data_IF_750339556398
#
_entry.id   IF_750339556398
#
_cell.length_a   1.000
_cell.length_b   1.000
_cell.length_c   1.000
_cell.angle_alpha   90.00
_cell.angle_beta   90.00
_cell.angle_gamma   90.00
#
_symmetry.space_group_name_H-M   'P 1'
#
loop_
_entity.id
_entity.type
_entity.pdbx_description
1 polymer ?
#
# COMPACT_ATOMS: atom_id res chain seq x y z
N UNK A 1 -71.29 2.29 -34.30
CA UNK A 1 -70.18 1.56 -33.09
C UNK A 1 -69.02 1.67 -33.40
N UNK A 2 -68.61 2.87 -33.15
CA UNK A 2 -66.76 2.69 -33.58
C UNK A 2 -66.01 2.41 -32.14
N UNK A 3 -65.64 1.31 -32.59
CA UNK A 3 -64.35 0.62 -31.26
C UNK A 3 -62.99 1.34 -31.50
N UNK A 4 -62.77 2.22 -30.45
CA UNK A 4 -61.57 2.46 -30.25
C UNK A 4 -60.53 1.51 -29.66
N UNK A 5 -59.44 1.04 -30.24
CA UNK A 5 -58.10 -0.01 -29.60
C UNK A 5 -57.19 1.21 -29.40
N UNK A 6 -57.22 1.22 -28.23
CA UNK A 6 -56.10 1.47 -26.95
C UNK A 6 -55.00 0.84 -27.39
N UNK A 7 -53.91 0.83 -28.35
CA UNK A 7 -53.07 0.66 -28.20
C UNK A 7 -51.65 0.84 -26.71
N UNK A 8 -51.66 0.02 -26.11
CA UNK A 8 -50.87 -0.18 -24.91
C UNK A 8 -49.12 0.38 -25.34
N UNK A 9 -48.60 0.73 -25.36
CA UNK A 9 -47.20 1.10 -25.57
C UNK A 9 -46.43 0.36 -24.02
N UNK A 10 -46.03 -0.75 -24.36
CA UNK A 10 -45.10 -0.92 -22.98
C UNK A 10 -43.26 -0.61 -23.45
N UNK A 11 -43.15 0.57 -22.84
CA UNK A 11 -41.66 0.80 -22.73
C UNK A 11 -40.85 -0.30 -21.69
N UNK A 12 -39.89 -1.28 -22.50
CA UNK A 12 -38.78 -1.92 -21.91
C UNK A 12 -37.92 -0.99 -21.81
N UNK A 13 -37.92 -0.35 -20.43
CA UNK A 13 -36.42 0.08 -19.83
C UNK A 13 -35.32 -1.52 -19.83
N UNK A 14 -34.55 -1.07 -20.62
CA UNK A 14 -33.30 -2.07 -20.40
C UNK A 14 -32.45 -1.25 -19.06
N UNK A 15 -32.71 -1.47 -17.83
CA UNK A 15 -31.61 -1.37 -16.81
C UNK A 15 -30.26 -2.19 -17.42
N UNK A 16 -29.28 -1.22 -17.59
CA UNK A 16 -27.99 -1.97 -17.76
C UNK A 16 -27.35 -1.89 -16.63
N UNK A 17 -27.29 -3.05 -16.37
CA UNK A 17 -26.90 -3.61 -15.11
C UNK A 17 -25.71 -3.51 -15.05
N UNK A 18 -24.79 -1.65 -14.62
CA UNK A 18 -23.18 -1.98 -14.84
C UNK A 18 -22.75 -2.75 -14.01
N UNK A 19 -21.83 -4.32 -14.52
CA UNK A 19 -21.24 -4.85 -13.44
C UNK A 19 -20.43 -4.39 -12.14
N UNK A 20 -21.08 -4.55 -10.73
CA UNK A 20 -20.10 -4.18 -9.80
C UNK A 20 -19.27 -4.68 -9.46
N UNK A 21 -17.29 -3.91 -9.54
CA UNK A 21 -16.33 -4.64 -9.09
C UNK A 21 -16.40 -5.58 -7.67
N UNK A 22 -16.07 -6.91 -8.01
CA UNK A 22 -15.94 -7.93 -7.00
C UNK A 22 -14.76 -7.00 -5.84
N UNK A 23 -14.81 -7.15 -4.49
CA UNK A 23 -14.08 -6.98 -3.96
C UNK A 23 -13.51 -4.96 -4.02
N UNK A 24 -14.25 -4.58 -4.28
CA UNK A 24 -13.87 -2.77 -5.03
C UNK A 24 -12.56 -2.48 -3.94
N UNK A 25 -12.13 -2.75 -2.88
CA UNK A 25 -11.59 -1.62 -1.85
C UNK A 25 -10.57 -2.66 -2.05
N UNK A 26 -9.99 -3.79 -2.05
CA UNK A 26 -9.07 -5.05 -2.28
C UNK A 26 -8.86 -5.14 -3.91
N UNK A 27 -9.42 -4.60 -4.91
CA UNK A 27 -9.02 -4.20 -5.80
C UNK A 27 -8.80 -3.01 -6.15
N UNK A 28 -9.20 -1.88 -5.89
CA UNK A 28 -8.09 -0.70 -5.68
C UNK A 28 -6.58 -0.67 -5.34
N UNK A 29 -6.49 -1.56 -3.93
CA UNK A 29 -5.37 -1.54 -3.42
C UNK A 29 -4.43 -2.56 -4.42
N UNK A 30 -4.67 -3.76 -5.00
CA UNK A 30 -3.87 -4.20 -6.11
C UNK A 30 -3.64 -3.67 -7.20
N UNK A 31 -4.09 -2.71 -7.68
CA UNK A 31 -4.67 -2.19 -8.93
C UNK A 31 -3.23 -1.24 -8.75
N UNK A 32 -2.99 -0.60 -7.47
CA UNK A 32 -1.82 0.69 -6.81
C UNK A 32 -0.48 -0.15 -6.52
N UNK A 33 -0.13 -1.23 -5.95
CA UNK A 33 0.49 -1.96 -5.06
C UNK A 33 1.47 -1.93 -5.90
N UNK A 34 1.68 -2.60 -7.56
CA UNK A 34 2.83 -2.93 -7.98
C UNK A 34 3.59 -1.26 -8.51
N UNK A 35 2.92 -0.12 -8.50
CA UNK A 35 3.65 0.91 -8.81
C UNK A 35 4.19 0.98 -7.26
N UNK A 36 3.92 1.18 -6.13
CA UNK A 36 4.20 1.37 -5.21
C UNK A 36 5.65 0.11 -4.70
N UNK A 37 5.30 -0.69 -5.16
CA UNK A 37 6.18 -1.95 -4.67
C UNK A 37 7.78 -1.36 -5.59
N UNK A 38 7.60 -0.96 -6.83
CA UNK A 38 8.77 -0.83 -7.71
C UNK A 38 8.87 0.47 -7.77
N UNK A 39 8.26 1.78 -7.23
CA UNK A 39 9.06 2.99 -6.98
C UNK A 39 9.66 3.34 -5.75
N UNK A 40 9.17 2.57 -4.99
CA UNK A 40 9.66 2.13 -3.99
C UNK A 40 11.35 1.59 -3.58
N UNK A 41 11.29 0.89 -4.16
CA UNK A 41 12.21 -0.34 -4.07
C UNK A 41 13.68 0.10 -4.67
N UNK A 42 13.15 1.18 -6.04
CA UNK A 42 14.18 2.08 -6.83
C UNK A 42 14.75 2.74 -6.63
N UNK A 43 13.63 3.70 -5.79
CA UNK A 43 14.17 4.96 -4.56
C UNK A 43 15.15 4.06 -3.73
N UNK A 44 14.96 3.77 -2.95
CA UNK A 44 16.04 2.83 -1.99
C UNK A 44 17.18 2.53 -2.47
N UNK A 45 16.83 1.73 -3.69
CA UNK A 45 18.44 0.77 -4.21
C UNK A 45 18.94 2.49 -4.94
N UNK A 46 18.72 3.51 -5.58
CA UNK A 46 19.41 4.98 -5.83
C UNK A 46 20.22 5.56 -5.30
N UNK A 47 19.60 5.52 -3.55
CA UNK A 47 20.22 6.09 -2.51
C UNK A 47 21.91 5.29 -2.41
N UNK A 48 23.09 6.19 -2.14
CA UNK A 48 24.19 5.17 -2.03
C UNK A 48 24.29 4.75 -0.92
N UNK A 49 24.93 3.86 -0.56
CA UNK A 49 25.40 3.22 0.89
C UNK A 49 25.85 3.91 1.48
N UNK A 50 26.89 4.93 1.52
CA UNK A 50 26.98 6.12 2.87
C UNK A 50 26.19 7.35 2.94
N UNK A 51 24.92 7.22 2.51
CA UNK A 51 24.12 8.01 2.90
C UNK A 51 22.57 7.51 3.45
N UNK A 52 23.30 6.32 3.93
CA UNK A 52 21.65 5.78 4.58
C UNK A 52 21.51 6.41 6.21
N UNK A 53 22.84 6.70 6.51
CA UNK A 53 22.98 7.73 7.64
C UNK A 53 22.04 9.15 7.67
N UNK A 54 22.37 10.06 6.52
CA UNK A 54 21.98 10.88 6.04
C UNK A 54 20.00 11.44 6.63
N UNK A 55 20.67 12.76 7.54
CA UNK A 55 18.91 13.26 8.00
C UNK A 55 18.86 14.57 7.76
N UNK A 56 17.86 14.86 7.04
CA UNK A 56 17.37 16.04 6.04
C UNK A 56 17.81 17.13 7.64
N UNK A 57 17.14 17.17 8.65
CA UNK A 57 17.41 17.52 9.88
C UNK A 57 17.82 16.90 11.16
N UNK A 58 17.76 17.40 12.28
CA UNK A 58 18.55 16.66 13.33
C UNK A 58 17.03 15.81 13.98
N UNK A 59 15.86 16.58 13.97
CA UNK A 59 14.81 15.77 14.59
C UNK A 59 14.24 14.83 13.46
N UNK A 60 14.52 14.66 12.14
CA UNK A 60 14.26 13.76 11.36
C UNK A 60 14.80 12.43 11.44
N UNK A 61 14.10 11.28 11.24
CA UNK A 61 14.87 9.74 10.99
C UNK A 61 15.99 9.86 9.92
N UNK A 62 17.29 8.99 9.86
CA UNK A 62 18.02 8.71 8.95
C UNK A 62 17.70 8.11 7.84
N UNK A 63 17.88 8.11 6.75
CA UNK A 63 17.45 7.59 5.41
C UNK A 63 17.29 6.02 5.96
N UNK A 64 17.99 5.19 6.68
CA UNK A 64 17.95 4.01 6.88
C UNK A 64 17.16 3.25 7.77
N UNK A 65 16.48 4.18 9.19
CA UNK A 65 15.68 4.21 9.98
C UNK A 65 14.12 4.57 9.19
N UNK A 66 14.18 5.31 7.88
CA UNK A 66 13.04 5.09 7.40
C UNK A 66 12.60 4.13 6.53
N UNK A 67 13.71 3.45 6.00
CA UNK A 67 13.46 2.05 5.12
C UNK A 67 12.99 0.83 6.36
N UNK A 68 13.62 1.02 7.63
CA UNK A 68 13.61 -0.24 8.05
C UNK A 68 11.86 0.12 8.71
N UNK A 69 11.81 1.53 8.91
CA UNK A 69 10.35 1.82 9.37
C UNK A 69 8.98 1.24 8.20
N UNK A 70 9.88 1.73 7.13
CA UNK A 70 8.80 0.72 5.97
C UNK A 70 8.86 -0.40 5.64
N UNK A 71 9.69 -1.23 6.23
CA UNK A 71 9.64 -2.62 6.14
C UNK A 71 8.77 -3.23 7.52
N UNK A 72 8.59 -2.90 8.40
CA UNK A 72 7.91 -2.70 9.30
C UNK A 72 6.35 -3.00 9.63
N UNK A 73 5.85 -1.19 8.88
CA UNK A 73 4.50 -1.06 8.76
C UNK A 73 4.08 -1.87 7.48
N UNK A 74 5.25 -2.32 6.13
CA UNK A 74 4.38 -3.09 5.45
C UNK A 74 3.85 -4.62 6.25
N UNK A 75 4.67 -4.94 6.87
CA UNK A 75 4.52 -6.27 7.49
C UNK A 75 3.46 -6.40 8.65
N UNK A 76 3.41 -5.38 9.29
CA UNK A 76 2.34 -5.08 10.35
C UNK A 76 1.08 -4.86 9.25
N UNK A 77 1.08 -4.09 8.66
CA UNK A 77 -0.38 -3.22 7.97
C UNK A 77 -0.79 -4.19 6.91
N UNK A 78 -0.23 -5.11 6.38
CA UNK A 78 -0.22 -6.01 5.46
C UNK A 78 -1.20 -7.28 6.13
N UNK A 79 -0.07 -7.92 7.27
CA UNK A 79 -0.49 -8.65 7.75
C UNK A 79 -1.85 -8.29 8.53
N UNK A 80 -2.18 -7.32 9.18
CA UNK A 80 -3.58 -6.49 10.03
C UNK A 80 -4.86 -6.60 9.06
N UNK A 81 -4.69 -6.35 7.54
CA UNK A 81 -5.72 -5.83 6.59
C UNK A 81 -6.21 -7.41 5.74
N UNK A 82 -4.44 -8.37 5.71
CA UNK A 82 -5.84 -9.20 5.20
C UNK A 82 -5.83 -10.54 6.69
N UNK A 83 -5.71 -10.06 7.56
CA UNK A 83 -6.12 -11.24 9.14
C UNK A 83 -5.39 -12.64 8.36
N UNK A 84 -3.82 -11.99 7.57
CA UNK A 84 -2.63 -13.35 7.70
C UNK A 84 -1.93 -12.87 8.85
N UNK A 85 -0.77 -14.18 9.49
CA UNK A 85 0.15 -14.03 10.26
C UNK A 85 1.09 -12.82 9.72
N UNK A 86 2.15 -12.12 10.33
CA UNK A 86 3.21 -11.70 10.04
C UNK A 86 4.11 -11.96 9.75
N UNK A 87 5.39 -11.97 9.20
CA UNK A 87 6.34 -12.75 8.44
C UNK A 87 7.27 -13.16 10.00
N UNK A 88 7.83 -14.04 10.63
CA UNK A 88 9.20 -13.93 11.57
C UNK A 88 9.69 -13.84 10.79
N UNK A 89 10.78 -12.19 10.97
CA UNK A 89 11.85 -12.28 10.00
C UNK A 89 12.63 -11.63 11.24
N UNK A 90 13.98 -11.97 11.06
CA UNK A 90 15.15 -10.78 12.29
C UNK A 90 14.24 -9.44 11.82
N UNK A 91 14.75 -8.93 13.44
CA UNK A 91 14.13 -7.07 13.12
C UNK A 91 15.42 -6.47 12.28
N UNK A 92 14.98 -5.52 11.47
CA UNK A 92 15.96 -5.13 10.97
C UNK A 92 16.32 -3.74 11.61
N UNK A 93 17.56 -3.16 11.86
CA UNK A 93 18.08 -1.91 11.91
C UNK A 93 18.58 -1.16 11.37
N UNK A 94 18.23 0.15 11.55
CA UNK A 94 18.51 1.52 10.58
C UNK A 94 20.08 1.64 9.93
N UNK A 95 20.87 0.62 11.05
CA UNK A 95 21.95 0.67 11.10
C UNK A 95 22.92 -0.42 10.15
N UNK A 96 21.96 -1.59 9.88
CA UNK A 96 22.02 -2.65 8.73
C UNK A 96 22.16 -1.68 7.80
N UNK A 97 23.40 -2.87 6.95
CA UNK A 97 23.73 -2.44 5.69
C UNK A 97 22.85 -2.40 4.47
N UNK A 98 22.70 -1.21 3.60
CA UNK A 98 22.35 -0.88 2.37
C UNK A 98 21.66 -2.52 2.07
N UNK A 99 22.43 -3.25 1.26
CA UNK A 99 22.12 -4.59 0.63
C UNK A 99 20.91 -5.34 1.81
N UNK A 100 21.32 -5.28 3.46
CA UNK A 100 20.07 -5.91 3.62
C UNK A 100 18.91 -5.81 4.01
N UNK A 101 19.06 -4.31 3.90
CA UNK A 101 17.82 -2.93 4.36
C UNK A 101 17.08 -3.12 3.17
N UNK A 102 17.23 -3.22 1.79
CA UNK A 102 17.27 -3.32 0.07
C UNK A 102 16.42 -4.77 0.40
N UNK A 103 17.29 -5.86 0.82
CA UNK A 103 16.52 -7.15 0.24
C UNK A 103 15.27 -7.55 1.77
N UNK A 104 15.54 -7.08 2.89
CA UNK A 104 14.35 -7.06 3.87
C UNK A 104 12.85 -6.06 3.25
N UNK A 105 13.23 -4.81 2.73
CA UNK A 105 12.52 -4.01 2.11
C UNK A 105 11.66 -4.87 0.81
N UNK A 106 12.13 -5.67 0.10
CA UNK A 106 11.62 -6.55 -1.22
C UNK A 106 10.79 -7.11 -0.63
N UNK A 107 11.17 -8.17 0.54
CA UNK A 107 10.44 -9.79 1.39
C UNK A 107 8.96 -9.09 1.90
N UNK A 108 9.54 -7.42 2.23
CA UNK A 108 8.23 -7.21 2.86
C UNK A 108 6.95 -6.61 1.96
N UNK A 109 7.84 -6.27 0.70
CA UNK A 109 6.63 -6.28 -0.17
C UNK A 109 5.87 -6.88 -1.35
N UNK A 110 6.66 -8.22 -0.94
CA UNK A 110 6.47 -9.61 -1.73
C UNK A 110 5.03 -10.41 -0.82
N UNK A 111 5.81 -10.31 0.73
CA UNK A 111 4.75 -10.61 1.99
C UNK A 111 3.12 -9.59 1.79
N UNK A 112 3.18 -7.91 1.62
CA UNK A 112 2.31 -7.89 1.06
C UNK A 112 1.43 -7.99 0.04
N UNK A 113 2.19 -8.31 -1.39
CA UNK A 113 1.22 -8.54 -2.26
C UNK A 113 0.38 -10.25 -2.08
N UNK A 114 1.32 -11.02 -1.29
CA UNK A 114 0.84 -12.57 -1.25
C UNK A 114 -0.42 -12.20 -0.13
N UNK A 115 -0.49 -11.24 0.72
CA UNK A 115 -1.44 -10.90 1.46
C UNK A 115 -2.59 -10.02 0.99
N UNK A 116 -2.43 -9.33 0.02
CA UNK A 116 -3.62 -8.59 -0.77
C UNK A 116 -4.16 -9.86 -1.23
N UNK A 117 -3.14 -10.81 -1.96
CA UNK A 117 -4.39 -12.06 -2.88
C UNK A 117 -4.84 -12.79 -2.04
N UNK A 118 -5.17 -12.35 -0.61
CA UNK A 118 -6.01 -13.55 0.39
C UNK A 118 -6.91 -12.28 0.93
N UNK A 119 -7.49 -10.90 0.38
CA UNK A 119 -7.99 -9.99 0.86
C UNK A 119 -9.48 -10.16 0.44
N UNK A 120 -10.37 -10.43 1.35
CA UNK A 120 -11.88 -10.16 1.29
C UNK A 120 -12.51 -9.34 1.59
N UNK A 121 -13.14 -7.90 0.52
CA UNK A 121 -14.07 -7.25 1.26
C UNK A 121 -15.22 -7.50 2.21
N UNK A 122 -16.02 -8.32 2.01
CA UNK A 122 -16.88 -8.92 3.05
C UNK A 122 -15.95 -9.25 4.28
N UNK A 123 -14.92 -8.75 4.69
CA UNK A 123 -13.92 -9.09 5.84
C UNK A 123 -13.48 -8.19 6.71
N UNK A 124 -13.57 -6.92 5.79
CA UNK A 124 -12.86 -5.70 6.19
C UNK A 124 -13.82 -5.23 7.21
N UNK A 125 -15.10 -5.46 7.40
CA UNK A 125 -15.35 -5.28 8.82
C UNK A 125 -15.19 -5.86 10.24
N UNK A 126 -13.91 -6.90 9.92
CA UNK A 126 -13.91 -7.65 10.88
C UNK A 126 -12.79 -6.67 12.21
N UNK A 127 -12.77 -6.62 13.47
CA UNK A 127 -12.29 -6.47 14.27
C UNK A 127 -11.04 -7.02 14.51
N UNK A 128 -9.51 -5.85 14.61
CA UNK A 128 -8.53 -6.61 15.04
C UNK A 128 -7.82 -5.65 15.86
N UNK A 129 -6.69 -6.08 16.59
CA UNK A 129 -6.08 -5.17 17.41
C UNK A 129 -4.82 -4.19 16.75
N UNK A 130 -5.21 -3.38 17.17
CA UNK A 130 -4.78 -2.00 16.55
C UNK A 130 -3.62 -0.91 17.89
N UNK A 131 -3.12 -0.22 17.28
CA UNK A 131 -1.89 0.35 18.09
C UNK A 131 -2.66 1.05 19.77
N UNK A 132 -1.82 0.58 20.89
CA UNK A 132 -2.52 1.13 21.91
C UNK A 132 -3.65 0.33 22.38
N UNK A 133 -3.82 -0.79 21.74
CA UNK A 133 -5.01 -1.80 22.36
C UNK A 133 -5.94 -1.49 22.12
N UNK A 134 -5.98 -0.50 21.25
CA UNK A 134 -7.28 -0.52 20.61
C UNK A 134 -7.80 -1.52 19.85
N UNK A 135 -9.15 -1.45 18.97
CA UNK A 135 -9.59 -2.31 18.35
C UNK A 135 -9.96 -1.11 16.95
N UNK A 136 -9.41 -2.00 16.03
CA UNK A 136 -9.52 -1.55 14.49
C UNK A 136 -10.36 -1.87 13.65
N UNK A 137 -11.07 -1.91 12.51
CA UNK A 137 -11.27 -2.82 11.71
C UNK A 137 -10.08 -3.08 10.70
N UNK A 138 -10.26 -4.22 9.94
CA UNK A 138 -9.74 -4.59 8.87
C UNK A 138 -9.36 -3.45 8.10
N UNK A 139 -10.46 -2.88 7.64
CA UNK A 139 -10.39 -1.62 6.67
C UNK A 139 -9.64 -0.62 6.94
N UNK A 140 -9.65 -0.10 8.30
CA UNK A 140 -8.92 0.92 8.99
C UNK A 140 -7.35 0.82 8.49
N UNK A 141 -7.07 -0.01 8.91
CA UNK A 141 -5.60 -1.14 8.40
C UNK A 141 -5.30 -0.99 6.74
N UNK A 142 -6.17 -1.34 5.94
CA UNK A 142 -6.37 -1.06 4.73
C UNK A 142 -5.98 0.62 3.88
N UNK A 143 -6.60 1.29 4.43
CA UNK A 143 -6.55 2.74 4.41
C UNK A 143 -4.99 3.31 4.85
N UNK A 144 -4.96 2.77 6.10
CA UNK A 144 -3.24 3.37 6.50
C UNK A 144 -2.57 2.56 5.47
N UNK A 145 -2.58 1.27 5.14
CA UNK A 145 -2.02 0.29 4.30
C UNK A 145 -1.48 1.88 2.86
N UNK A 146 -2.64 2.00 2.22
CA UNK A 146 -2.71 2.98 1.00
C UNK A 146 -2.25 4.40 1.09
N UNK A 147 -1.85 4.90 2.33
CA UNK A 147 -2.04 6.45 2.40
C UNK A 147 0.00 6.26 3.34
N UNK A 148 0.27 5.09 3.70
CA UNK A 148 1.31 4.61 4.06
C UNK A 148 2.27 4.66 2.94
N UNK A 149 2.35 3.66 1.91
CA UNK A 149 2.53 3.69 0.70
C UNK A 149 3.48 5.07 -0.26
N UNK A 150 1.79 5.51 0.07
CA UNK A 150 2.26 7.13 -1.29
C UNK A 150 3.17 8.10 0.12
N UNK A 151 3.07 8.14 1.06
CA UNK A 151 3.57 9.29 2.12
C UNK A 151 5.12 8.27 2.05
N UNK A 152 5.81 7.12 2.17
CA UNK A 152 6.96 6.61 2.54
C UNK A 152 7.66 7.03 1.58
N UNK A 153 6.89 6.68 0.45
CA UNK A 153 7.56 7.15 -1.07
C UNK A 153 7.68 8.89 -1.55
N UNK A 154 6.97 9.30 -1.13
CA UNK A 154 7.36 11.06 -1.20
C UNK A 154 8.51 11.45 -0.21
N UNK A 155 8.68 10.67 0.78
CA UNK A 155 9.61 10.93 1.91
C UNK A 155 11.08 10.74 0.78
N UNK A 156 11.24 9.20 0.52
CA UNK A 156 11.92 8.68 -0.25
C UNK A 156 12.21 9.53 -1.06
N UNK A 157 11.48 9.76 -1.84
CA UNK A 157 11.83 10.66 -2.91
C UNK A 157 12.52 12.41 -2.96
N UNK A 158 11.80 12.54 -1.66
CA UNK A 158 12.36 14.04 -0.68
C UNK A 158 13.81 13.87 -0.17
N UNK A 159 14.59 12.91 0.74
CA UNK A 159 15.77 12.25 0.54
C UNK A 159 16.42 12.31 -0.18
N UNK A 160 16.01 11.25 -1.64
CA UNK A 160 17.02 11.52 -2.97
C UNK A 160 17.22 12.88 -3.37
N UNK A 161 16.17 13.88 -3.58
CA UNK A 161 16.53 15.17 -3.90
C UNK A 161 17.56 15.89 -3.19
N UNK A 162 17.54 15.57 -1.28
CA UNK A 162 18.40 16.23 -0.96
C UNK A 162 20.18 15.99 -1.13
N UNK A 163 19.85 14.89 -1.67
CA UNK A 163 21.48 14.36 -2.11
C UNK A 163 21.61 14.37 -3.58
N UNK A 164 21.27 15.09 -3.97
CA UNK A 164 21.46 15.35 -6.15
C UNK A 164 20.87 14.39 -6.87
N UNK A 165 19.41 13.48 -6.09
CA UNK A 165 19.36 12.29 -7.00
C UNK A 165 17.82 12.36 -7.38
N UNK A 166 17.81 11.83 -8.67
CA UNK A 166 16.41 11.93 -9.10
C UNK A 166 15.37 10.82 -9.23
N UNK A 167 14.62 11.07 -8.28
CA UNK A 167 13.25 9.98 -8.12
C UNK A 167 12.76 9.38 -9.25
N UNK A 168 12.54 8.05 -8.99
CA UNK A 168 11.87 6.97 -10.05
C UNK A 168 11.25 7.58 -11.11
N UNK A 169 9.71 7.91 -10.18
CA UNK A 169 8.79 8.93 -10.75
C UNK A 169 8.68 10.33 -11.84
N UNK A 170 9.85 10.80 -11.37
CA UNK A 170 9.86 12.39 -12.16
C UNK A 170 11.46 12.04 -13.50
N UNK A 171 11.66 11.19 -13.95
CA UNK A 171 12.32 10.61 -15.03
C UNK A 171 11.14 10.33 -15.70
N UNK A 172 11.06 11.32 -16.71
CA UNK A 172 10.16 11.25 -17.92
C UNK A 172 10.58 12.06 -19.15
#
# INVERSE_FOLDING_TARGET
MKSKLSALVVVFIAATAAAQVKNPVTSALRDTFSGHQKNTIAAVEAMPADKFSFKPTPDQMTFGHLVAHMIESNNTFCSKAAAVPAPKVDEVKETDGKDKLVAALKASFDFCGEALDKMDDSKLGEMTEGFGGQQFSRARFAVILAGSWADHYAETAMYLRLNGLTPPTAKH
#
